data_IF_196001862019
#
_entry.id   IF_196001862019
#
_cell.length_a   1.000
_cell.length_b   1.000
_cell.length_c   1.000
_cell.angle_alpha   90.00
_cell.angle_beta   90.00
_cell.angle_gamma   90.00
#
_symmetry.space_group_name_H-M   'P 1'
#
loop_
_entity.id
_entity.type
_entity.pdbx_description
1 polymer ?
#
# COMPACT_ATOMS: atom_id res chain seq x y z
N UNK A 1 -37.25 29.70 -1.15
CA UNK A 1 -35.80 29.71 -0.11
C UNK A 1 -35.33 28.42 0.78
N UNK A 2 -36.14 27.54 0.34
CA UNK A 2 -35.89 25.89 0.89
C UNK A 2 -34.92 25.33 -0.07
N UNK A 3 -34.71 25.74 -1.74
CA UNK A 3 -34.26 25.15 -2.99
C UNK A 3 -32.55 25.41 -2.69
N UNK A 4 -32.21 26.68 -2.26
CA UNK A 4 -31.13 27.17 -2.59
C UNK A 4 -29.99 26.47 -1.43
N UNK A 5 -30.80 26.51 0.20
CA UNK A 5 -29.94 25.51 0.74
C UNK A 5 -30.00 24.02 0.59
N UNK A 6 -30.80 23.56 -0.24
CA UNK A 6 -30.22 22.26 -0.45
C UNK A 6 -29.30 21.72 -1.63
N UNK A 7 -28.88 22.94 -2.20
CA UNK A 7 -27.79 23.00 -3.54
C UNK A 7 -26.34 23.45 -2.87
N UNK A 8 -26.61 24.30 -1.80
CA UNK A 8 -24.78 24.26 -1.40
C UNK A 8 -24.68 23.30 -0.41
N UNK A 9 -25.23 22.38 0.44
CA UNK A 9 -25.69 21.11 0.87
C UNK A 9 -24.89 20.24 0.56
N UNK A 10 -25.44 19.92 -0.68
CA UNK A 10 -25.10 18.87 -2.07
C UNK A 10 -23.47 19.27 -2.22
N UNK A 11 -23.15 20.66 -2.61
CA UNK A 11 -21.93 20.58 -3.35
C UNK A 11 -20.88 21.11 -2.18
N UNK A 12 -20.64 20.85 -0.88
CA UNK A 12 -20.31 21.19 0.17
C UNK A 12 -19.69 18.98 0.54
N UNK A 13 -20.77 18.56 0.66
CA UNK A 13 -20.55 17.37 1.03
C UNK A 13 -19.99 16.46 -0.43
N UNK A 14 -20.25 16.89 -2.03
CA UNK A 14 -19.94 16.29 -2.95
C UNK A 14 -18.30 16.68 -2.91
N UNK A 15 -17.84 18.13 -2.44
CA UNK A 15 -16.48 18.51 -2.40
C UNK A 15 -15.40 17.32 -1.64
N UNK A 16 -15.94 17.67 -0.20
CA UNK A 16 -15.69 16.96 1.07
C UNK A 16 -15.23 15.26 0.89
N UNK A 17 -16.33 14.21 0.20
CA UNK A 17 -16.47 13.33 -0.41
C UNK A 17 -15.26 12.86 -1.45
N UNK A 18 -15.60 13.92 -2.43
CA UNK A 18 -14.38 14.18 -3.21
C UNK A 18 -12.58 14.56 -2.81
N UNK A 19 -12.50 15.01 -1.91
CA UNK A 19 -11.36 15.37 -1.00
C UNK A 19 -10.92 14.25 0.18
N UNK A 20 -12.19 13.52 0.73
CA UNK A 20 -11.88 11.63 0.97
C UNK A 20 -11.05 11.09 -0.02
N UNK A 21 -11.92 11.02 -0.92
CA UNK A 21 -11.29 9.66 -1.99
C UNK A 21 -10.25 10.69 -2.90
N UNK A 22 -9.98 11.41 -3.09
CA UNK A 22 -8.76 12.05 -4.09
C UNK A 22 -7.53 11.90 -2.81
N UNK A 23 -7.40 12.15 -1.84
CA UNK A 23 -6.46 11.80 -0.84
C UNK A 23 -5.15 10.79 -1.12
N UNK A 24 -5.38 9.60 -2.09
CA UNK A 24 -4.82 8.69 -2.46
C UNK A 24 -4.48 7.79 -1.44
N UNK A 25 -4.75 8.03 0.04
CA UNK A 25 -5.10 7.21 0.82
C UNK A 25 -5.31 5.87 0.86
N UNK A 26 -6.62 5.44 0.18
CA UNK A 26 -6.83 3.93 -0.10
C UNK A 26 -6.31 3.65 -1.20
N UNK A 27 -5.65 4.12 -1.73
CA UNK A 27 -4.86 3.29 -3.10
C UNK A 27 -3.65 3.01 -2.36
N UNK A 28 -2.99 3.95 -1.71
CA UNK A 28 -1.84 3.65 -1.18
C UNK A 28 -1.56 2.54 -0.05
N UNK A 29 -2.68 2.23 0.34
CA UNK A 29 -2.66 1.02 1.33
C UNK A 29 -2.96 0.00 0.72
N UNK A 30 -3.42 -0.03 -0.60
CA UNK A 30 -3.81 -1.16 -1.68
C UNK A 30 -2.26 -1.34 -2.02
N UNK A 31 -1.53 -0.58 -2.15
CA UNK A 31 -0.54 -0.59 -2.83
C UNK A 31 0.60 -1.10 -1.77
N UNK A 32 0.63 -0.54 -0.58
CA UNK A 32 1.35 -0.80 0.89
C UNK A 32 1.02 -2.64 0.48
N UNK A 33 -0.13 -3.09 0.95
CA UNK A 33 -1.05 -4.31 1.10
C UNK A 33 -0.23 -5.28 -0.22
N UNK A 34 0.12 -4.89 -1.50
CA UNK A 34 0.50 -6.05 -2.22
C UNK A 34 1.86 -6.25 -2.08
N UNK A 35 2.47 -4.85 -1.65
CA UNK A 35 4.14 -5.01 -1.32
C UNK A 35 4.07 -6.12 -0.08
N UNK A 36 3.07 -5.86 0.67
CA UNK A 36 3.28 -6.45 1.97
C UNK A 36 3.32 -8.39 1.33
N UNK A 37 2.44 -8.87 0.82
CA UNK A 37 2.03 -9.77 0.10
C UNK A 37 3.40 -10.87 -0.58
N UNK A 38 3.68 -9.45 -1.26
CA UNK A 38 5.00 -10.04 -2.24
C UNK A 38 6.38 -10.17 -1.22
N UNK A 39 6.14 -9.50 -0.44
CA UNK A 39 7.09 -9.90 1.12
C UNK A 39 7.23 -10.87 1.66
N UNK A 40 5.53 -11.43 1.79
CA UNK A 40 5.75 -12.58 2.98
C UNK A 40 5.85 -13.89 1.85
N UNK A 41 5.83 -13.69 0.74
CA UNK A 41 5.80 -14.86 -0.59
C UNK A 41 7.32 -15.43 -0.56
N UNK A 42 8.23 -13.91 -0.48
CA UNK A 42 9.75 -14.29 -0.71
C UNK A 42 10.28 -14.85 0.79
N UNK A 43 9.45 -14.08 1.95
CA UNK A 43 9.89 -14.94 3.55
C UNK A 43 9.44 -16.28 3.29
N UNK A 44 8.28 -16.59 2.91
CA UNK A 44 7.79 -18.11 3.18
C UNK A 44 8.58 -18.94 2.20
N UNK A 45 9.27 -18.77 0.63
CA UNK A 45 9.79 -19.04 -0.11
C UNK A 45 11.02 -19.51 0.59
N UNK A 46 12.11 -18.49 1.50
CA UNK A 46 13.04 -18.62 1.92
C UNK A 46 13.04 -19.79 3.35
N UNK A 47 12.02 -19.45 4.18
CA UNK A 47 11.71 -20.79 4.79
C UNK A 47 11.45 -21.97 4.38
N UNK A 48 10.79 -22.46 3.52
CA UNK A 48 10.54 -23.63 3.17
C UNK A 48 12.15 -24.19 2.17
N UNK A 49 12.67 -23.26 1.65
CA UNK A 49 14.04 -23.76 1.43
C UNK A 49 14.62 -23.71 2.58
N UNK A 50 15.26 -23.58 3.78
CA UNK A 50 16.16 -23.16 4.86
C UNK A 50 17.03 -24.83 4.77
N UNK A 51 16.29 -26.03 4.93
CA UNK A 51 16.94 -26.87 5.36
C UNK A 51 17.96 -27.41 3.03
N UNK A 52 18.15 -26.33 2.24
CA UNK A 52 18.09 -26.79 1.38
C UNK A 52 19.87 -25.96 0.76
N UNK A 53 20.91 -26.61 1.47
CA UNK A 53 22.39 -26.01 1.29
C UNK A 53 22.91 -25.47 -0.07
N UNK A 54 22.07 -25.16 -1.15
CA UNK A 54 22.01 -25.08 -2.76
C UNK A 54 21.25 -23.92 -2.83
N UNK A 55 20.53 -23.73 -2.05
CA UNK A 55 19.02 -22.70 -2.18
C UNK A 55 20.01 -21.38 -1.73
N UNK A 56 19.69 -19.99 -2.86
CA UNK A 56 20.47 -18.90 -2.28
C UNK A 56 19.26 -18.05 -1.83
N UNK A 57 19.64 -17.57 -0.61
CA UNK A 57 18.29 -16.68 0.22
C UNK A 57 17.52 -15.75 -0.96
N UNK A 58 16.53 -15.41 -0.93
CA UNK A 58 15.44 -14.08 -1.66
C UNK A 58 15.37 -13.25 -0.74
N UNK A 59 15.54 -11.77 -1.30
CA UNK A 59 15.84 -10.76 -0.63
C UNK A 59 14.06 -10.40 -0.35
N UNK A 60 14.18 -9.95 1.37
CA UNK A 60 12.89 -9.82 1.58
C UNK A 60 12.61 -8.26 1.94
N UNK A 61 13.75 -7.67 1.65
CA UNK A 61 14.06 -6.07 2.21
C UNK A 61 13.34 -5.05 0.87
N UNK A 62 11.72 -4.79 1.10
CA UNK A 62 10.82 -3.87 0.43
C UNK A 62 10.98 -2.48 1.15
N UNK A 63 11.40 -2.20 1.38
CA UNK A 63 11.21 -0.60 2.08
C UNK A 63 11.68 0.39 0.85
N UNK A 64 12.67 -0.20 0.20
CA UNK A 64 12.69 1.25 -1.12
C UNK A 64 11.30 1.16 -2.27
N UNK A 65 10.63 0.02 -2.08
CA UNK A 65 9.21 0.06 -2.81
C UNK A 65 7.98 0.36 -2.22
N UNK A 66 7.87 0.17 -0.92
CA UNK A 66 7.10 1.09 0.13
C UNK A 66 7.40 2.82 0.11
N UNK A 67 9.11 2.83 0.07
CA UNK A 67 9.00 4.77 -0.04
C UNK A 67 8.78 5.04 -1.53
N UNK A 68 8.71 4.55 -2.60
CA UNK A 68 8.07 4.68 -3.64
C UNK A 68 6.92 4.60 -4.09
N UNK A 69 6.29 3.85 -3.27
CA UNK A 69 4.82 4.15 -3.01
C UNK A 69 3.83 5.37 -2.17
N UNK A 70 5.06 5.77 -1.07
CA UNK A 70 4.75 6.67 -0.56
C UNK A 70 5.30 7.84 -1.16
N UNK A 71 5.84 8.17 -2.10
CA UNK A 71 6.44 9.15 -2.82
C UNK A 71 5.38 9.37 -4.04
N UNK A 72 5.05 8.49 -4.69
CA UNK A 72 4.27 8.35 -5.85
C UNK A 72 3.05 8.80 -5.57
N UNK A 73 2.05 8.66 -4.25
CA UNK A 73 0.97 9.77 -4.18
C UNK A 73 1.28 11.35 -3.59
N UNK A 74 2.57 11.70 -3.66
CA UNK A 74 2.92 13.23 -3.68
C UNK A 74 3.20 13.75 -4.51
N UNK A 75 3.34 12.95 -5.85
CA UNK A 75 3.69 13.48 -6.87
C UNK A 75 2.59 14.03 -7.78
N UNK A 76 2.53 15.30 -8.29
CA UNK A 76 1.78 16.46 -8.99
C UNK A 76 1.14 15.65 -10.03
N UNK A 77 0.21 15.98 -10.20
CA UNK A 77 -1.12 15.43 -11.28
C UNK A 77 -0.32 16.11 -12.53
N UNK A 78 0.56 15.70 -13.40
CA UNK A 78 0.52 16.45 -14.65
C UNK A 78 -0.81 15.99 -15.95
N UNK A 79 -0.99 17.00 -16.13
CA UNK A 79 -2.41 17.32 -16.90
C UNK A 79 -2.15 17.25 -18.45
N UNK A 80 -0.85 17.16 -18.83
CA UNK A 80 0.05 17.21 -20.36
C UNK A 80 0.99 16.44 -20.50
N UNK A 81 1.20 15.58 -21.43
CA UNK A 81 2.58 14.98 -21.82
C UNK A 81 3.57 15.35 -21.77
N UNK A 82 3.57 16.56 -21.92
CA UNK A 82 4.74 17.89 -22.09
C UNK A 82 5.05 18.68 -20.75
N UNK A 83 4.91 18.09 -19.56
CA UNK A 83 5.08 18.16 -18.19
C UNK A 83 6.59 17.36 -18.19
N UNK A 84 7.41 17.87 -17.91
CA UNK A 84 8.59 16.77 -17.68
C UNK A 84 7.78 15.56 -16.57
N UNK A 85 7.77 14.69 -16.71
CA UNK A 85 7.33 14.09 -15.76
C UNK A 85 8.72 13.23 -15.08
N UNK A 86 8.95 13.57 -13.82
CA UNK A 86 10.45 13.39 -13.00
C UNK A 86 10.10 12.09 -12.90
N UNK A 87 11.75 11.59 -13.49
CA UNK A 87 11.79 10.38 -13.64
C UNK A 87 11.29 9.20 -12.68
N UNK A 88 9.98 8.82 -13.65
CA UNK A 88 9.86 7.15 -12.80
C UNK A 88 11.42 6.58 -12.99
N UNK A 89 11.66 5.83 -12.21
CA UNK A 89 13.03 4.76 -11.78
C UNK A 89 12.47 3.14 -12.31
N UNK A 90 12.38 3.03 -13.67
CA UNK A 90 11.90 2.06 -14.07
C UNK A 90 12.51 0.83 -12.91
N UNK A 91 11.78 0.38 -12.07
CA UNK A 91 11.77 -1.23 -11.66
C UNK A 91 13.15 -2.25 -11.94
N UNK A 92 13.81 -1.51 -10.81
CA UNK A 92 14.87 -2.45 -10.50
C UNK A 92 14.22 -3.68 -10.11
N UNK A 93 13.95 -4.32 -10.47
CA UNK A 93 13.84 -6.04 -10.36
C UNK A 93 14.92 -6.65 -10.02
N UNK A 94 15.45 -5.81 -8.66
CA UNK A 94 16.81 -6.64 -7.88
C UNK A 94 16.39 -7.77 -7.36
N UNK A 95 15.74 -8.73 -7.66
CA UNK A 95 15.73 -9.96 -6.98
C UNK A 95 17.27 -10.15 -7.09
N UNK A 96 18.03 -9.84 -5.99
CA UNK A 96 19.11 -9.87 -5.50
C UNK A 96 19.63 -10.63 -4.97
N UNK A 97 19.61 -12.21 -4.86
CA UNK A 97 20.09 -12.93 -4.29
C UNK A 97 20.65 -12.97 -2.96
N UNK A 98 20.59 -12.32 -2.06
CA UNK A 98 21.74 -12.14 -0.79
C UNK A 98 22.60 -13.37 -0.82
N UNK A 99 24.04 -13.66 -0.60
CA UNK A 99 24.49 -14.40 -0.49
C UNK A 99 24.87 -15.07 0.95
N UNK A 100 24.20 -16.08 0.52
CA UNK A 100 24.11 -16.67 2.44
C UNK A 100 23.36 -17.88 2.87
N UNK A 101 23.43 -18.23 3.29
CA UNK A 101 22.06 -19.40 4.31
C UNK A 101 21.13 -18.94 4.78
N UNK A 102 19.83 -19.39 4.52
CA UNK A 102 18.77 -19.05 5.22
C UNK A 102 18.68 -19.13 6.87
N UNK A 103 18.68 -18.28 7.66
CA UNK A 103 18.39 -18.09 9.19
C UNK A 103 17.50 -18.00 8.86
N UNK A 104 16.16 -19.41 9.63
CA UNK A 104 15.03 -19.62 9.80
C UNK A 104 14.20 -18.74 11.15
N UNK A 105 15.17 -18.24 11.98
CA UNK A 105 15.02 -17.91 13.22
C UNK A 105 14.73 -16.28 12.63
N UNK A 106 15.79 -15.50 12.04
CA UNK A 106 15.30 -14.14 11.30
C UNK A 106 14.00 -14.22 10.70
N UNK A 107 14.35 -15.38 9.80
CA UNK A 107 13.11 -15.10 8.46
C UNK A 107 11.74 -15.48 9.10
N UNK A 108 11.92 -16.03 10.09
CA UNK A 108 10.64 -16.35 11.01
C UNK A 108 9.84 -15.00 12.01
N UNK A 109 10.89 -14.18 12.30
CA UNK A 109 10.90 -12.89 13.00
C UNK A 109 10.09 -11.64 12.16
N UNK A 110 11.08 -11.85 10.75
CA UNK A 110 10.14 -11.14 9.49
C UNK A 110 8.76 -11.41 8.90
N UNK A 111 8.76 -12.66 9.08
CA UNK A 111 7.15 -13.28 9.09
C UNK A 111 6.32 -12.25 9.76
N UNK A 112 6.72 -12.49 11.01
CA UNK A 112 5.74 -12.12 12.21
C UNK A 112 5.26 -10.65 11.65
N UNK A 113 6.18 -9.73 11.74
CA UNK A 113 6.57 -8.29 11.44
C UNK A 113 5.64 -8.12 10.48
N UNK A 114 5.76 -9.13 9.28
CA UNK A 114 5.21 -8.23 7.96
C UNK A 114 4.00 -9.17 8.22
N UNK A 115 3.10 -9.94 9.45
CA UNK A 115 1.61 -10.45 9.70
C UNK A 115 0.99 -9.11 9.70
N UNK A 116 1.95 -8.70 10.68
CA UNK A 116 1.42 -7.47 11.39
C UNK A 116 1.09 -5.98 10.64
N UNK A 117 1.92 -6.43 9.64
CA UNK A 117 1.98 -4.89 8.86
C UNK A 117 0.81 -5.33 8.20
N UNK A 118 0.45 -6.25 7.28
CA UNK A 118 -0.20 -6.68 6.93
C UNK A 118 -1.99 -5.88 7.18
N UNK A 119 -1.87 -6.59 8.77
CA UNK A 119 -3.29 -6.50 9.34
C UNK A 119 -3.25 -5.12 9.91
N UNK A 120 -2.06 -4.52 9.98
CA UNK A 120 -2.85 -3.21 10.45
C UNK A 120 -3.39 -2.02 9.03
N UNK A 121 -2.28 -2.44 8.08
CA UNK A 121 -2.83 -1.98 7.02
C UNK A 121 -4.20 -2.39 5.94
N UNK A 122 -4.82 -3.64 6.38
CA UNK A 122 -5.79 -4.15 5.98
C UNK A 122 -7.01 -3.16 6.94
N UNK A 123 -6.77 -3.48 8.54
CA UNK A 123 -7.54 -2.98 9.09
C UNK A 123 -7.72 -1.51 9.03
N UNK A 124 -7.12 -0.48 8.61
CA UNK A 124 -6.90 0.99 8.37
C UNK A 124 -7.99 1.16 7.10
N UNK A 125 -7.56 0.23 6.08
CA UNK A 125 -8.16 0.40 4.82
C UNK A 125 -9.91 -0.06 5.13
N UNK A 126 -9.95 -1.12 6.04
CA UNK A 126 -11.58 -1.31 6.13
C UNK A 126 -12.21 -0.31 6.95
N UNK A 127 -11.44 0.29 7.85
CA UNK A 127 -12.01 1.62 8.32
C UNK A 127 -12.84 2.58 7.40
N UNK A 128 -11.92 2.72 6.83
CA UNK A 128 -11.69 4.17 5.95
C UNK A 128 -13.29 3.93 4.93
N UNK A 129 -13.18 2.59 4.21
CA UNK A 129 -14.18 2.21 3.78
C UNK A 129 -15.89 1.70 4.32
N UNK A 130 -15.78 1.31 5.39
CA UNK A 130 -16.47 1.52 6.29
C UNK A 130 -16.79 3.01 6.55
N UNK A 131 -16.16 3.94 7.02
CA UNK A 131 -16.78 5.22 7.09
C UNK A 131 -17.03 5.49 5.89
N UNK A 132 -17.00 5.84 4.89
CA UNK A 132 -17.52 6.19 3.51
C UNK A 132 -18.40 5.72 3.26
N UNK A 133 -19.07 4.05 3.93
CA UNK A 133 -20.34 3.44 3.70
C UNK A 133 -21.24 4.30 4.46
N UNK A 134 -20.56 4.32 6.10
CA UNK A 134 -21.49 5.00 7.06
C UNK A 134 -21.90 6.23 6.23
N UNK A 135 -21.01 7.11 5.87
CA UNK A 135 -21.08 8.37 5.43
C UNK A 135 -22.44 8.33 4.10
N UNK A 136 -22.70 7.53 3.47
CA UNK A 136 -23.22 7.11 2.41
C UNK A 136 -24.87 6.82 2.99
N UNK A 137 -24.96 6.15 3.98
CA UNK A 137 -25.74 5.16 4.30
C UNK A 137 -26.91 5.65 5.56
N UNK A 138 -25.75 6.50 6.04
CA UNK A 138 -26.51 7.18 7.25
C UNK A 138 -26.68 6.36 8.44
N UNK A 139 -25.87 5.09 8.74
CA UNK A 139 -26.40 4.36 10.00
C UNK A 139 -24.87 3.93 10.15
N UNK A 140 -25.11 4.51 11.93
CA UNK A 140 -24.14 3.46 12.15
C UNK A 140 -24.25 2.60 13.13
N UNK A 141 -24.32 1.59 12.73
CA UNK A 141 -23.82 0.14 13.99
C UNK A 141 -23.09 -0.03 14.34
#
# INVERSE_FOLDING_TARGET
MIIIIGIGFVNVFNNMFSKILSNGQPQLLKKALNIYQKQHEAISKNVSNASNDNFKRVNTDFSSQLNDVQNSTSSLKTSSAKHLSGSSTENSNSNDSSEGSVDITREMGLLAENQIKYEFATRALSRMYKGISTSITGKTR
#
